data_IF_386434455851
#
_entry.id   IF_386434455851
#
_cell.length_a   1.000
_cell.length_b   1.000
_cell.length_c   1.000
_cell.angle_alpha   90.00
_cell.angle_beta   90.00
_cell.angle_gamma   90.00
#
_symmetry.space_group_name_H-M   'P 1'
#
loop_
_entity.id
_entity.type
_entity.pdbx_description
1 polymer ?
#
# COMPACT_ATOMS: atom_id res chain seq x y z
N UNK A 1 -7.25 -10.92 17.07
CA UNK A 1 -5.67 -10.62 17.20
C UNK A 1 -5.25 -11.38 18.71
N UNK A 2 -5.73 -11.32 19.67
CA UNK A 2 -5.17 -12.21 20.91
C UNK A 2 -5.09 -13.47 20.24
N UNK A 3 -5.92 -14.21 19.63
CA UNK A 3 -5.97 -15.70 19.29
C UNK A 3 -5.33 -16.30 18.67
N UNK A 4 -5.00 -15.29 17.76
CA UNK A 4 -4.35 -15.51 16.05
C UNK A 4 -2.86 -15.26 16.58
N UNK A 5 -1.73 -16.26 17.55
CA UNK A 5 -0.54 -16.07 17.76
C UNK A 5 0.60 -16.34 16.74
N UNK A 6 -0.19 -16.92 15.52
CA UNK A 6 0.94 -17.32 14.17
C UNK A 6 1.04 -16.14 13.72
N UNK A 7 -0.04 -14.76 13.64
CA UNK A 7 0.53 -13.91 12.97
C UNK A 7 1.14 -13.09 13.36
N UNK A 8 2.92 -13.36 13.01
CA UNK A 8 3.48 -12.44 13.57
C UNK A 8 3.08 -10.92 12.71
N UNK A 9 2.67 -10.33 12.91
CA UNK A 9 2.60 -8.50 12.42
C UNK A 9 2.41 -7.78 14.02
N UNK A 10 3.65 -6.71 13.78
CA UNK A 10 3.55 -6.14 15.29
C UNK A 10 2.23 -5.20 15.00
N UNK A 11 1.85 -4.45 15.94
CA UNK A 11 0.38 -3.71 15.89
C UNK A 11 0.43 -2.89 16.98
N UNK A 12 0.12 -1.36 17.16
CA UNK A 12 -0.98 -0.61 18.27
C UNK A 12 -2.38 -0.08 17.77
N UNK A 13 -2.24 0.43 18.97
CA UNK A 13 -3.92 1.26 18.76
C UNK A 13 -3.54 2.42 17.77
N UNK A 14 -4.91 2.77 17.38
CA UNK A 14 -4.61 4.47 17.14
C UNK A 14 -6.33 4.68 17.38
N UNK A 15 -6.78 5.37 18.82
CA UNK A 15 -7.88 5.71 19.04
C UNK A 15 -8.25 6.93 18.23
N UNK A 16 -9.50 6.77 17.42
CA UNK A 16 -10.06 7.17 16.84
C UNK A 16 -11.05 8.32 17.93
N UNK A 17 -11.02 8.90 18.38
CA UNK A 17 -11.48 9.49 19.84
C UNK A 17 -12.45 10.88 19.25
N UNK A 18 -13.12 10.46 18.05
CA UNK A 18 -14.57 11.56 18.04
C UNK A 18 -15.98 10.75 17.64
N UNK A 19 -16.71 11.51 17.65
CA UNK A 19 -18.27 10.88 17.78
C UNK A 19 -18.56 9.98 16.73
N UNK A 20 -18.89 9.00 16.34
CA UNK A 20 -19.24 8.08 15.32
C UNK A 20 -20.83 8.35 13.99
N UNK A 21 -20.24 9.35 13.59
CA UNK A 21 -21.04 9.89 12.64
C UNK A 21 -21.41 9.28 11.62
N UNK A 22 -22.88 9.26 10.86
CA UNK A 22 -22.69 8.85 9.58
C UNK A 22 -21.96 9.86 8.52
N UNK A 23 -22.05 10.81 8.59
CA UNK A 23 -20.56 11.41 7.74
C UNK A 23 -19.06 11.42 8.64
N UNK A 24 -18.53 10.96 7.89
CA UNK A 24 -16.58 10.92 8.59
C UNK A 24 -15.97 12.69 8.93
N UNK A 25 -16.65 13.80 8.72
CA UNK A 25 -16.08 14.63 9.07
C UNK A 25 -16.47 15.45 9.89
N UNK A 26 -16.98 14.48 10.74
CA UNK A 26 -17.40 14.98 12.59
C UNK A 26 -18.58 15.88 12.15
N UNK A 27 -19.01 16.41 11.56
CA UNK A 27 -20.05 17.12 11.54
C UNK A 27 -21.60 16.40 12.76
N UNK A 28 -21.85 17.11 13.46
CA UNK A 28 -22.89 16.32 14.93
C UNK A 28 -24.44 16.40 13.98
N UNK A 29 -24.72 16.38 12.87
CA UNK A 29 -25.55 16.30 12.42
C UNK A 29 -26.44 15.07 12.71
N UNK A 30 -25.71 13.26 12.82
CA UNK A 30 -26.66 12.44 12.76
C UNK A 30 -25.26 11.20 13.64
N UNK A 31 -25.00 11.83 14.85
CA UNK A 31 -24.26 10.93 15.62
C UNK A 31 -24.76 9.42 16.06
N UNK A 32 -24.13 8.70 15.25
CA UNK A 32 -24.40 6.84 15.58
C UNK A 32 -24.16 6.38 17.16
N UNK A 33 -22.91 6.83 17.16
CA UNK A 33 -22.37 7.04 18.93
C UNK A 33 -21.44 7.80 19.04
N UNK A 34 -21.97 8.56 20.54
CA UNK A 34 -21.59 10.30 20.67
C UNK A 34 -19.98 9.44 21.70
N UNK A 35 -19.30 10.25 21.63
CA UNK A 35 -17.87 9.87 22.38
C UNK A 35 -17.97 11.10 23.60
N UNK A 36 -18.18 10.33 24.72
CA UNK A 36 -18.18 11.23 26.17
C UNK A 36 -17.32 11.18 27.05
N UNK A 37 -16.72 12.07 27.20
CA UNK A 37 -15.12 11.59 27.60
C UNK A 37 -15.39 12.02 29.54
N UNK A 38 -15.30 11.32 29.76
CA UNK A 38 -15.19 11.29 31.58
C UNK A 38 -14.11 10.14 32.11
N UNK A 39 -13.93 10.30 33.37
CA UNK A 39 -13.09 9.40 34.48
C UNK A 39 -13.70 7.78 34.00
N UNK A 40 -14.67 7.58 34.23
CA UNK A 40 -14.90 6.17 33.74
C UNK A 40 -14.71 5.50 32.60
N UNK A 41 -14.85 6.25 31.72
CA UNK A 41 -14.54 6.27 29.96
C UNK A 41 -13.16 6.04 29.75
N UNK A 42 -11.96 6.74 30.72
CA UNK A 42 -10.54 6.92 30.63
C UNK A 42 -10.22 5.44 31.22
N UNK A 43 -11.42 4.58 32.26
CA UNK A 43 -10.97 3.26 33.13
C UNK A 43 -11.14 2.56 32.38
N UNK A 44 -12.28 2.72 31.57
CA UNK A 44 -12.85 1.90 30.74
C UNK A 44 -11.94 1.13 29.57
N UNK A 45 -11.64 2.39 28.70
CA UNK A 45 -10.97 2.46 27.57
C UNK A 45 -9.42 1.60 28.41
N UNK A 46 -8.46 2.01 28.89
CA UNK A 46 -7.27 1.38 28.99
C UNK A 46 -7.79 0.36 30.10
N UNK A 47 -8.63 -0.19 30.45
CA UNK A 47 -8.73 -2.11 30.88
C UNK A 47 -8.96 -2.63 29.79
N UNK A 48 -9.77 -2.41 28.97
CA UNK A 48 -9.35 -3.11 27.71
C UNK A 48 -8.18 -3.04 26.96
N UNK A 49 -7.35 -2.12 26.83
CA UNK A 49 -6.44 -2.28 26.05
C UNK A 49 -5.63 -3.00 27.06
N UNK A 50 -5.26 -3.37 28.02
CA UNK A 50 -4.57 -4.37 28.71
C UNK A 50 -4.22 -5.59 28.34
N UNK A 51 -5.39 -6.53 27.97
CA UNK A 51 -4.58 -7.54 27.31
C UNK A 51 -3.69 -7.57 26.12
N UNK A 52 -3.78 -6.25 25.50
CA UNK A 52 -3.25 -6.24 24.04
C UNK A 52 -2.14 -5.30 24.09
N UNK A 53 -1.78 -4.83 25.39
CA UNK A 53 -0.65 -4.06 25.58
C UNK A 53 0.02 -4.57 26.66
N UNK A 54 0.16 -5.98 26.67
CA UNK A 54 0.81 -7.42 26.93
C UNK A 54 1.58 -8.17 25.94
N UNK A 55 0.64 -8.05 24.97
CA UNK A 55 1.37 -8.84 23.78
C UNK A 55 2.86 -8.77 23.11
N UNK A 56 3.50 -9.20 23.37
CA UNK A 56 4.63 -9.16 22.80
C UNK A 56 4.97 -8.97 21.02
N UNK A 57 4.06 -8.74 20.55
CA UNK A 57 3.86 -8.26 19.17
C UNK A 57 3.61 -6.50 19.29
N UNK A 58 3.51 -5.72 20.37
CA UNK A 58 2.81 -4.52 20.55
C UNK A 58 3.87 -3.41 20.29
N UNK A 59 4.11 -2.75 19.90
CA UNK A 59 4.74 -1.88 19.37
C UNK A 59 5.32 -0.58 20.47
N UNK A 60 6.74 -0.91 20.69
CA UNK A 60 7.01 0.09 21.98
C UNK A 60 7.84 1.06 21.53
N UNK A 61 8.24 1.87 22.13
CA UNK A 61 9.45 3.04 21.78
C UNK A 61 10.01 3.61 23.06
N UNK A 62 11.12 3.23 23.33
CA UNK A 62 11.72 3.08 24.66
C UNK A 62 11.52 2.24 25.67
N UNK A 63 10.36 0.76 24.86
CA UNK A 63 10.04 -0.07 26.24
C UNK A 63 8.52 0.50 26.65
N UNK A 64 7.81 1.53 26.11
CA UNK A 64 6.61 1.77 26.20
C UNK A 64 5.97 1.73 25.50
N UNK A 65 4.56 1.13 25.21
CA UNK A 65 3.60 0.65 24.25
C UNK A 65 3.35 1.77 23.92
N UNK A 66 3.36 2.07 22.53
CA UNK A 66 2.70 3.11 21.76
C UNK A 66 1.12 3.46 21.68
N UNK A 67 0.47 4.04 21.42
CA UNK A 67 -1.18 4.74 21.48
C UNK A 67 -0.84 6.21 20.92
N UNK A 68 -1.60 6.34 20.18
CA UNK A 68 -2.02 7.50 18.99
C UNK A 68 -3.13 7.97 19.38
N UNK A 69 -3.49 9.08 19.33
CA UNK A 69 -4.50 9.84 19.64
C UNK A 69 -4.97 10.65 18.08
N UNK A 70 -6.31 10.52 17.99
CA UNK A 70 -6.48 10.96 16.88
C UNK A 70 -7.09 12.91 16.86
N UNK A 71 -7.71 13.28 17.87
CA UNK A 71 -8.10 14.47 18.11
C UNK A 71 -7.95 14.70 19.03
N UNK A 72 -6.92 14.93 19.74
CA UNK A 72 -6.84 15.25 21.16
C UNK A 72 -6.98 16.77 21.54
N UNK A 73 -7.69 17.71 20.38
CA UNK A 73 -8.23 18.77 20.75
C UNK A 73 -9.63 18.56 21.38
N UNK A 74 -10.25 17.44 21.31
CA UNK A 74 -11.74 17.36 21.45
C UNK A 74 -11.35 16.80 23.03
N UNK A 75 -10.59 16.26 23.71
CA UNK A 75 -10.65 15.88 24.91
C UNK A 75 -10.52 16.63 25.84
N UNK A 76 -11.68 16.82 26.97
CA UNK A 76 -11.49 18.29 27.71
C UNK A 76 -10.38 18.85 28.55
N UNK A 77 -10.01 17.29 29.33
CA UNK A 77 -8.77 17.42 30.18
C UNK A 77 -8.34 16.40 29.80
N UNK A 78 -7.29 15.95 29.23
CA UNK A 78 -6.53 15.15 28.82
C UNK A 78 -5.28 14.74 29.94
N UNK A 79 -5.40 15.38 30.57
CA UNK A 79 -4.18 14.87 31.60
C UNK A 79 -5.12 14.26 33.17
N UNK A 80 -5.78 14.20 32.68
CA UNK A 80 -6.91 13.29 33.64
C UNK A 80 -7.14 11.62 33.17
N UNK A 81 -7.22 11.74 31.91
CA UNK A 81 -6.93 10.62 30.99
C UNK A 81 -5.70 9.82 31.52
N UNK A 82 -4.69 10.59 31.09
CA UNK A 82 -3.11 9.68 31.58
C UNK A 82 -2.80 9.51 32.62
N UNK A 83 -3.47 9.90 33.80
CA UNK A 83 -3.07 9.64 35.16
C UNK A 83 -3.59 8.49 35.40
N UNK A 84 -5.02 8.03 34.97
CA UNK A 84 -5.96 7.48 34.88
C UNK A 84 -5.34 5.98 34.27
N UNK A 85 -4.51 6.11 33.06
CA UNK A 85 -4.22 5.06 32.17
C UNK A 85 -2.92 4.75 33.25
N UNK A 86 -1.88 5.73 33.50
CA UNK A 86 -0.83 5.57 34.01
C UNK A 86 -1.20 4.88 35.62
N UNK A 87 -1.57 5.22 36.23
CA UNK A 87 -2.13 4.00 37.60
C UNK A 87 -2.80 2.89 36.89
N UNK A 88 -3.43 2.88 35.95
CA UNK A 88 -4.17 1.51 35.80
C UNK A 88 -2.54 0.89 35.07
N UNK A 89 -1.84 1.00 34.29
CA UNK A 89 -0.72 0.70 34.06
C UNK A 89 0.01 -0.19 34.77
N UNK A 90 0.33 0.57 35.92
CA UNK A 90 1.46 0.36 37.09
C UNK A 90 0.90 -0.88 37.39
N UNK A 91 -0.66 -0.62 37.80
CA UNK A 91 -0.88 -2.25 38.49
C UNK A 91 -0.97 -3.11 37.78
N UNK A 92 -1.18 -3.02 36.37
CA UNK A 92 -0.79 -4.27 35.34
C UNK A 92 0.74 -4.58 35.25
N UNK A 93 1.81 -3.94 35.94
CA UNK A 93 2.85 -4.03 35.69
C UNK A 93 3.70 -3.56 34.09
N UNK A 94 2.81 -2.81 33.63
CA UNK A 94 2.81 -1.77 32.04
C UNK A 94 3.57 -0.73 32.71
N UNK A 95 4.49 -0.17 31.99
CA UNK A 95 5.01 1.12 32.01
C UNK A 95 3.95 1.86 31.34
N UNK A 96 4.28 3.32 31.49
CA UNK A 96 3.39 4.65 31.02
C UNK A 96 3.58 4.65 29.63
N UNK A 97 2.10 4.81 29.36
CA UNK A 97 2.01 4.83 27.00
C UNK A 97 2.88 5.98 26.71
N UNK A 98 3.77 5.34 25.38
CA UNK A 98 3.62 6.32 24.82
C UNK A 98 2.79 7.01 23.87
N UNK A 99 2.44 7.95 23.95
CA UNK A 99 1.07 8.73 23.75
C UNK A 99 2.27 9.56 22.12
N UNK A 100 1.12 9.30 21.41
CA UNK A 100 1.52 10.07 19.60
C UNK A 100 0.05 10.93 19.67
N UNK A 101 0.27 12.66 19.68
CA UNK A 101 -0.98 13.00 19.26
C UNK A 101 -1.14 13.11 18.07
N UNK A 102 -2.36 13.21 16.96
CA UNK A 102 -1.90 13.16 15.38
C UNK A 102 -2.63 15.14 15.45
N UNK A 103 -1.68 15.35 14.37
CA UNK A 103 -1.57 17.06 14.08
C UNK A 103 -2.89 17.35 13.57
N UNK A 104 -3.85 17.12 14.82
CA UNK A 104 -5.43 17.50 13.92
C UNK A 104 -6.50 18.54 14.40
N UNK A 105 -7.05 18.98 13.52
CA UNK A 105 -8.59 19.48 14.13
C UNK A 105 -8.02 20.26 14.93
N UNK A 106 -7.16 21.57 14.91
CA UNK A 106 -7.04 22.25 16.02
C UNK A 106 -5.46 21.83 16.89
N UNK A 107 -4.85 20.44 16.85
CA UNK A 107 -3.86 20.03 18.21
C UNK A 107 -2.37 20.35 16.87
N UNK A 108 -1.74 21.34 17.63
CA UNK A 108 -0.60 21.89 16.32
C UNK A 108 0.69 21.36 17.89
N UNK A 109 0.60 21.09 19.00
CA UNK A 109 1.88 20.71 19.48
C UNK A 109 1.26 19.73 20.70
N UNK A 110 1.93 18.39 20.90
CA UNK A 110 1.50 17.21 21.41
C UNK A 110 1.50 17.80 23.02
N UNK A 111 2.75 18.42 23.41
CA UNK A 111 2.78 18.81 25.29
C UNK A 111 1.64 19.88 25.60
N UNK A 112 0.89 20.13 24.72
CA UNK A 112 -0.45 21.41 24.76
C UNK A 112 -1.45 20.14 25.65
N UNK A 113 -0.98 18.70 25.25
CA UNK A 113 -2.01 17.58 25.55
C UNK A 113 -1.28 16.71 26.84
N UNK A 114 -0.21 17.14 27.03
CA UNK A 114 0.65 16.05 27.77
C UNK A 114 1.44 15.08 27.00
N UNK A 115 1.28 14.57 25.89
CA UNK A 115 1.50 13.61 25.20
C UNK A 115 3.22 13.88 24.81
N UNK A 116 3.64 12.90 24.40
CA UNK A 116 4.85 12.40 24.50
C UNK A 116 5.39 12.87 22.62
N UNK A 117 4.65 12.43 21.82
CA UNK A 117 5.04 12.88 20.51
C UNK A 117 4.03 13.84 19.80
N UNK A 118 4.23 13.40 18.27
CA UNK A 118 3.43 13.98 17.34
C UNK A 118 3.76 13.19 16.02
N UNK A 119 2.19 13.08 15.38
CA UNK A 119 2.14 12.28 14.12
C UNK A 119 1.70 13.66 13.09
N UNK A 120 2.72 13.80 11.69
CA UNK A 120 2.22 14.73 11.09
C UNK A 120 0.72 14.59 10.74
N UNK A 121 -0.10 15.07 10.02
CA UNK A 121 -1.41 14.71 9.18
C UNK A 121 -1.38 15.43 8.21
N UNK A 122 -1.35 14.63 7.24
CA UNK A 122 -1.68 14.66 5.59
C UNK A 122 -2.76 14.55 4.88
N UNK A 123 -4.20 15.47 5.41
CA UNK A 123 -5.20 15.17 5.25
C UNK A 123 -6.37 16.42 5.19
N UNK A 124 -7.32 17.00 4.51
CA UNK A 124 -8.44 17.89 4.40
C UNK A 124 -8.30 19.21 4.03
N UNK A 125 -6.83 19.92 4.68
CA UNK A 125 -6.12 21.34 3.88
C UNK A 125 -4.92 20.69 3.90
N UNK A 126 -4.38 19.55 2.82
CA UNK A 126 -3.12 19.44 2.55
C UNK A 126 -2.18 20.45 3.09
N UNK A 127 -1.79 21.51 2.57
CA UNK A 127 -1.24 22.67 2.23
C UNK A 127 -1.40 23.78 2.85
N UNK A 128 -2.85 24.12 3.70
CA UNK A 128 -3.44 25.26 4.09
C UNK A 128 -3.38 26.02 2.51
N UNK A 129 -3.72 26.10 1.77
CA UNK A 129 -3.37 26.66 0.13
C UNK A 129 -1.90 26.97 0.02
N UNK A 130 -0.86 26.52 0.20
CA UNK A 130 0.72 26.02 -0.90
C UNK A 130 0.42 26.06 -1.62
N UNK A 131 -0.56 24.92 -2.29
CA UNK A 131 -0.44 24.08 -3.03
C UNK A 131 -1.30 24.66 -4.12
N UNK A 132 -1.10 24.89 -5.36
CA UNK A 132 -2.19 25.48 -5.91
C UNK A 132 -3.23 24.43 -7.00
N UNK A 133 -4.31 24.96 -6.90
CA UNK A 133 -5.34 23.94 -7.38
C UNK A 133 -5.17 23.83 -8.98
N UNK A 134 -5.29 22.73 -9.39
CA UNK A 134 -5.20 21.98 -10.86
C UNK A 134 -6.14 21.86 -11.57
N UNK A 135 -7.58 21.69 -11.19
CA UNK A 135 -8.87 21.40 -11.08
C UNK A 135 -8.90 22.22 -12.87
N UNK A 136 -8.78 23.13 -12.75
CA UNK A 136 -9.79 24.11 -13.94
C UNK A 136 -8.27 23.63 -15.14
N UNK A 137 -7.49 22.93 -15.03
CA UNK A 137 -6.42 22.39 -16.32
C UNK A 137 -6.64 21.10 -16.56
N UNK A 138 -7.92 20.39 -15.81
CA UNK A 138 -7.58 18.94 -16.28
C UNK A 138 -8.92 18.93 -17.10
N UNK A 139 -8.75 17.85 -18.23
CA UNK A 139 -10.34 17.54 -18.67
C UNK A 139 -11.46 16.30 -18.19
N UNK A 140 -12.16 16.96 -17.63
CA UNK A 140 -13.44 16.83 -16.58
C UNK A 140 -14.46 16.14 -17.34
N UNK A 141 -14.55 14.56 -16.91
CA UNK A 141 -15.87 13.32 -17.80
C UNK A 141 -17.36 13.90 -16.51
N UNK A 142 -16.93 14.33 -15.33
CA UNK A 142 -18.21 14.48 -14.18
C UNK A 142 -17.22 16.06 -13.48
N UNK A 143 -18.51 17.20 -12.76
CA UNK A 143 -18.36 18.14 -12.11
C UNK A 143 -17.21 17.49 -11.05
N UNK A 144 -16.70 18.75 -11.12
CA UNK A 144 -15.25 18.79 -9.77
C UNK A 144 -15.22 20.61 -9.25
N UNK A 145 -16.31 20.15 -8.01
CA UNK A 145 -16.50 21.50 -7.81
C UNK A 145 -15.70 21.82 -6.23
N UNK A 146 -15.04 20.86 -5.65
CA UNK A 146 -14.09 20.91 -4.78
C UNK A 146 -12.72 20.85 -4.78
N UNK A 147 -11.64 20.16 -4.56
CA UNK A 147 -10.10 20.81 -4.73
C UNK A 147 -9.63 19.67 -5.27
N UNK A 148 -8.57 19.78 -6.59
CA UNK A 148 -7.47 19.17 -6.66
C UNK A 148 -6.70 19.86 -7.35
N UNK A 149 -5.41 18.66 -6.26
CA UNK A 149 -4.39 19.23 -6.31
C UNK A 149 -3.17 18.46 -6.72
N UNK A 150 -1.92 18.87 -7.10
CA UNK A 150 -0.94 17.47 -8.09
C UNK A 150 0.01 16.95 -6.59
N UNK A 151 -0.03 15.68 -6.85
CA UNK A 151 0.45 14.82 -5.60
C UNK A 151 2.35 14.71 -5.42
N UNK A 152 2.57 15.59 -6.47
CA UNK A 152 3.97 15.72 -6.44
C UNK A 152 4.17 16.98 -5.57
N UNK A 153 3.30 18.37 -6.02
CA UNK A 153 3.05 19.71 -5.21
C UNK A 153 2.43 19.56 -3.92
N UNK A 154 2.08 18.63 -3.31
CA UNK A 154 1.86 18.23 -2.02
C UNK A 154 2.82 17.12 -1.46
N UNK A 155 3.61 16.48 -1.88
CA UNK A 155 4.76 16.04 -1.65
C UNK A 155 5.55 16.36 -1.41
N UNK A 156 5.95 17.59 -2.16
CA UNK A 156 6.73 18.20 -2.11
C UNK A 156 6.91 19.58 -0.79
N UNK A 157 5.82 20.24 -0.72
CA UNK A 157 5.28 20.88 0.65
C UNK A 157 5.35 20.22 1.93
N UNK A 158 5.36 18.87 1.49
CA UNK A 158 5.95 18.25 2.98
C UNK A 158 6.65 17.99 3.61
N UNK A 159 7.26 17.80 1.95
CA UNK A 159 8.91 17.35 2.19
C UNK A 159 10.00 18.30 2.95
N UNK A 160 9.39 20.01 2.30
CA UNK A 160 9.76 21.08 3.10
C UNK A 160 9.94 21.53 4.05
N UNK A 161 9.40 20.43 4.88
CA UNK A 161 8.68 20.98 6.44
C UNK A 161 10.09 20.18 7.12
N UNK A 162 11.08 20.91 6.77
CA UNK A 162 12.61 20.31 7.61
C UNK A 162 12.88 20.72 9.36
N UNK A 163 12.09 21.91 9.48
CA UNK A 163 12.08 22.61 10.26
C UNK A 163 12.47 21.80 11.66
N UNK A 164 13.21 21.98 12.55
CA UNK A 164 13.70 21.03 13.84
C UNK A 164 12.02 21.45 14.89
N UNK A 165 11.59 20.17 15.14
CA UNK A 165 10.67 20.71 16.46
C UNK A 165 11.02 20.27 17.59
N UNK A 166 10.84 21.01 18.64
CA UNK A 166 10.87 20.71 20.40
C UNK A 166 10.09 19.82 20.69
N UNK A 167 9.67 19.03 20.19
CA UNK A 167 8.69 17.27 20.63
C UNK A 167 9.21 16.44 19.30
N UNK A 168 9.23 15.20 19.69
CA UNK A 168 9.01 13.81 18.28
C UNK A 168 8.63 13.95 17.53
N UNK A 169 8.26 14.56 16.29
CA UNK A 169 7.71 14.25 15.54
C UNK A 169 7.66 13.55 14.40
N UNK A 170 6.81 12.71 14.22
CA UNK A 170 6.15 11.39 13.09
C UNK A 170 6.37 12.33 12.00
N UNK A 171 6.77 11.37 10.99
CA UNK A 171 6.35 11.72 9.58
C UNK A 171 5.35 11.07 9.07
N UNK A 172 4.41 11.55 8.34
CA UNK A 172 3.43 10.69 7.60
C UNK A 172 3.36 11.11 5.75
N UNK A 173 2.70 9.79 5.27
CA UNK A 173 2.45 10.20 4.13
C UNK A 173 1.20 9.34 3.31
N UNK A 174 0.85 9.55 2.24
CA UNK A 174 -0.64 9.05 1.53
C UNK A 174 -0.55 8.57 0.54
N UNK A 175 -0.38 7.17 0.13
CA UNK A 175 -0.49 6.47 -1.90
C UNK A 175 -1.17 7.63 -2.30
N UNK A 176 -2.27 8.01 -2.33
CA UNK A 176 -3.09 8.92 -3.09
C UNK A 176 -3.99 9.27 -2.08
N UNK A 177 -5.21 10.16 -2.65
CA UNK A 177 -6.44 10.72 -2.25
C UNK A 177 -7.19 10.62 -2.86
N UNK A 178 -8.76 10.14 -2.95
CA UNK A 178 -9.65 10.32 -3.61
C UNK A 178 -11.01 10.19 -3.22
N UNK A 179 -11.68 10.82 -2.55
CA UNK A 179 -13.55 10.86 -1.93
C UNK A 179 -14.23 11.37 -2.84
N UNK A 180 -14.06 11.32 -4.30
CA UNK A 180 -15.40 11.00 -5.21
C UNK A 180 -16.55 10.42 -4.74
N UNK A 181 -16.28 9.16 -4.23
CA UNK A 181 -17.06 8.22 -3.92
C UNK A 181 -17.66 8.45 -2.66
N UNK A 182 -17.52 9.15 -1.44
CA UNK A 182 -18.05 9.58 -0.43
C UNK A 182 -18.97 11.23 -0.76
N UNK A 183 -18.01 12.03 -1.64
CA UNK A 183 -18.76 13.72 -1.57
C UNK A 183 -19.11 14.03 -2.84
N UNK A 184 -19.42 12.67 -4.05
CA UNK A 184 -19.12 13.07 -5.44
C UNK A 184 -18.69 14.45 -6.23
N UNK A 185 -19.41 15.38 -6.27
CA UNK A 185 -18.68 16.86 -7.05
C UNK A 185 -17.76 17.80 -6.09
N UNK A 186 -18.51 17.14 -4.99
CA UNK A 186 -17.41 18.10 -3.34
C UNK A 186 -16.64 17.70 -3.30
N UNK A 187 -15.39 16.35 -3.93
CA UNK A 187 -14.41 15.68 -2.93
C UNK A 187 -13.24 16.50 -3.25
N UNK A 188 -12.54 15.73 -2.39
CA UNK A 188 -10.61 16.16 -2.43
C UNK A 188 -10.33 15.54 -3.58
N UNK A 189 -9.44 15.43 -4.04
CA UNK A 189 -8.39 14.50 -4.84
C UNK A 189 -6.98 15.37 -4.83
N UNK A 190 -5.99 14.65 -4.62
CA UNK A 190 -5.02 14.79 -5.00
C UNK A 190 -4.21 14.00 -5.42
N UNK A 191 -4.15 14.22 -7.23
CA UNK A 191 -4.22 13.91 -8.38
C UNK A 191 -2.77 13.68 -8.55
N UNK A 192 -2.72 12.94 -9.93
CA UNK A 192 -1.38 12.56 -10.76
C UNK A 192 0.02 11.59 -9.52
N UNK A 193 -0.78 11.20 -8.78
CA UNK A 193 0.10 10.10 -7.66
C UNK A 193 0.42 9.00 -8.58
N UNK A 194 1.55 8.76 -8.68
CA UNK A 194 2.50 7.44 -8.99
C UNK A 194 3.33 6.37 -8.07
N UNK A 195 3.44 5.34 -8.22
CA UNK A 195 4.47 4.45 -7.18
C UNK A 195 6.04 5.30 -7.08
N UNK A 196 6.29 6.41 -8.14
CA UNK A 196 7.94 7.02 -8.09
C UNK A 196 7.48 8.08 -7.50
N UNK A 197 6.21 8.85 -7.98
CA UNK A 197 6.31 9.88 -6.75
C UNK A 197 6.09 9.56 -5.09
N UNK A 198 5.30 8.41 -4.99
CA UNK A 198 5.30 8.21 -3.72
C UNK A 198 6.56 7.68 -2.43
N UNK A 199 7.55 6.56 -4.18
CA UNK A 199 8.77 6.32 -3.69
C UNK A 199 9.43 7.19 -3.08
N UNK A 200 9.82 8.76 -3.92
CA UNK A 200 10.31 10.01 -3.64
C UNK A 200 9.85 11.01 -2.28
N UNK A 201 8.91 10.66 -1.88
CA UNK A 201 8.27 10.92 -0.74
C UNK A 201 8.49 10.43 0.20
N UNK A 202 8.43 9.10 0.57
CA UNK A 202 8.68 7.73 1.57
C UNK A 202 10.06 8.28 1.66
N UNK A 203 10.93 7.99 0.53
CA UNK A 203 12.89 7.89 1.01
C UNK A 203 13.11 9.53 1.87
N UNK A 204 12.12 10.97 1.27
CA UNK A 204 12.60 11.88 2.52
C UNK A 204 11.71 11.91 3.52
N UNK A 205 10.30 11.28 3.80
CA UNK A 205 10.23 11.40 5.13
C UNK A 205 11.43 9.97 5.94
N UNK A 206 11.87 9.19 5.17
CA UNK A 206 12.73 8.50 6.01
C UNK A 206 14.20 9.42 5.92
N UNK A 207 14.47 9.79 4.77
CA UNK A 207 15.90 10.69 5.44
C UNK A 207 15.85 11.67 6.64
N UNK A 208 14.59 12.52 6.78
CA UNK A 208 14.02 13.27 7.99
C UNK A 208 13.61 12.42 8.99
N UNK A 209 13.25 11.43 9.27
CA UNK A 209 12.95 10.64 10.41
C UNK A 209 14.74 9.89 10.63
N UNK A 210 15.44 9.27 9.96
CA UNK A 210 17.03 9.25 10.68
C UNK A 210 17.49 10.55 10.87
N UNK A 211 17.18 11.65 10.46
CA UNK A 211 18.41 12.62 11.04
C UNK A 211 17.84 13.41 12.06
N UNK A 212 16.73 13.09 12.75
CA UNK A 212 15.93 14.01 13.64
C UNK A 212 15.33 13.24 14.52
N UNK A 213 15.57 11.43 14.79
CA UNK A 213 14.93 11.33 15.45
C UNK A 213 15.88 9.60 15.95
N UNK A 214 16.03 9.33 17.26
CA UNK A 214 16.75 8.35 17.48
C UNK A 214 16.04 6.55 16.97
N UNK A 215 17.30 5.97 17.07
CA UNK A 215 17.00 4.42 16.10
C UNK A 215 15.57 3.98 16.59
N UNK A 216 15.08 3.85 17.88
CA UNK A 216 14.79 3.46 18.27
C UNK A 216 12.80 4.06 18.17
N UNK A 217 13.18 5.19 17.24
CA UNK A 217 11.73 5.97 16.76
C UNK A 217 12.14 6.25 15.19
N UNK A 218 12.42 5.35 14.63
CA UNK A 218 12.49 5.45 13.26
C UNK A 218 11.66 4.87 12.47
N UNK A 219 10.20 5.33 12.89
CA UNK A 219 9.11 5.47 12.53
C UNK A 219 8.45 6.34 11.20
N UNK A 220 7.57 5.69 10.34
CA UNK A 220 7.09 6.75 9.08
C UNK A 220 6.14 6.28 8.76
N UNK A 221 4.46 6.96 8.66
CA UNK A 221 3.13 6.86 8.92
C UNK A 221 3.12 6.61 7.45
N UNK A 222 2.01 5.54 7.19
CA UNK A 222 1.36 5.73 5.78
C UNK A 222 0.22 5.32 5.90
N UNK A 223 -0.98 6.72 5.69
CA UNK A 223 -2.17 6.39 5.70
C UNK A 223 -2.76 6.40 4.25
N UNK A 224 -3.44 4.85 4.18
CA UNK A 224 -3.49 4.12 4.97
C UNK A 224 -3.25 2.64 4.17
N UNK A 225 -3.26 2.03 4.93
CA UNK A 225 -3.52 0.17 4.49
C UNK A 225 -4.67 0.17 3.72
N UNK A 226 -5.63 0.36 4.08
CA UNK A 226 -6.69 -0.08 3.61
C UNK A 226 -8.60 1.24 3.38
N UNK A 227 -7.72 2.52 3.49
CA UNK A 227 -8.99 3.56 3.25
C UNK A 227 -9.33 3.61 1.60
N UNK A 228 -10.20 2.43 1.36
CA UNK A 228 -10.43 2.66 -0.06
C UNK A 228 -11.37 3.10 -0.04
N UNK A 229 -12.26 4.09 0.68
CA UNK A 229 -13.48 4.92 0.13
C UNK A 229 -12.82 6.49 0.65
N UNK A 230 -11.75 6.62 0.32
CA UNK A 230 -10.62 7.62 0.12
C UNK A 230 -9.53 7.37 -0.66
N UNK A 231 -9.84 6.67 -1.37
CA UNK A 231 -8.70 6.04 -2.21
C UNK A 231 -7.68 5.69 -1.53
N UNK A 232 -7.15 6.21 -0.52
CA UNK A 232 -6.21 6.36 0.25
C UNK A 232 -5.67 4.87 0.79
N UNK A 233 -5.27 3.91 -0.68
CA UNK A 233 -4.68 2.36 0.25
C UNK A 233 -3.56 2.22 -0.49
N UNK A 234 -2.90 1.39 0.46
CA UNK A 234 -1.49 1.06 0.30
C UNK A 234 -1.87 -1.01 -0.08
N UNK A 235 -2.47 -1.48 0.45
CA UNK A 235 -3.54 -2.79 -0.19
C UNK A 235 -3.17 -2.72 -1.52
N UNK A 236 -2.83 -4.12 -2.53
CA UNK A 236 -3.06 -4.22 -3.76
C UNK A 236 -3.91 -4.37 -4.27
N UNK A 237 -4.21 -3.55 -5.28
CA UNK A 237 -5.49 -3.23 -6.49
C UNK A 237 -5.37 -3.83 -7.65
N UNK A 238 -6.32 -4.04 -8.48
CA UNK A 238 -6.11 -4.28 -9.91
C UNK A 238 -5.82 -3.68 -11.13
N UNK A 239 -5.20 -1.76 -10.51
CA UNK A 239 -4.69 -1.00 -11.24
C UNK A 239 -3.23 -0.91 -10.81
N UNK A 240 -2.54 -0.90 -10.21
CA UNK A 240 -1.56 -0.46 -9.32
C UNK A 240 -0.58 -1.93 -9.05
N UNK A 241 -1.56 -2.93 -8.65
CA UNK A 241 -1.08 -4.17 -8.00
C UNK A 241 -0.31 -4.13 -7.33
N UNK A 242 1.15 -4.60 -7.22
CA UNK A 242 2.04 -4.66 -5.58
C UNK A 242 2.63 -3.01 -5.77
N UNK A 243 2.63 -2.42 -6.45
CA UNK A 243 2.96 -0.72 -7.19
C UNK A 243 3.73 -0.49 -5.95
N UNK A 244 3.05 0.61 -4.93
CA UNK A 244 3.20 1.26 -4.17
C UNK A 244 3.69 0.44 -2.76
N UNK A 245 3.61 -0.91 -2.44
CA UNK A 245 4.01 -2.22 -1.83
C UNK A 245 6.12 -2.02 -1.85
N UNK A 246 5.89 -2.72 -3.59
CA UNK A 246 7.06 -2.22 -4.12
C UNK A 246 7.79 -1.02 -3.65
N UNK A 247 7.26 0.10 -4.08
CA UNK A 247 8.39 1.61 -3.90
C UNK A 247 8.26 1.49 -2.26
N UNK A 248 7.51 1.11 -1.12
CA UNK A 248 7.63 0.98 -0.01
C UNK A 248 9.59 0.09 0.35
N UNK A 249 9.19 -1.22 -0.06
CA UNK A 249 10.41 -2.00 -0.23
C UNK A 249 11.69 -1.40 -0.59
N UNK A 250 11.72 -0.68 -1.76
CA UNK A 250 12.63 0.08 -2.68
C UNK A 250 13.10 1.58 -1.64
N UNK A 251 12.49 2.25 -1.17
CA UNK A 251 12.78 2.92 -0.40
C UNK A 251 13.04 2.61 1.04
N UNK A 252 13.01 1.55 1.60
CA UNK A 252 13.50 0.71 3.17
C UNK A 252 14.83 0.11 2.89
N UNK A 253 15.35 -0.17 1.63
CA UNK A 253 16.30 -0.73 0.71
C UNK A 253 17.20 0.55 0.18
N UNK A 254 16.86 1.38 -0.16
CA UNK A 254 17.98 2.09 -0.38
C UNK A 254 17.79 2.10 -2.12
N UNK A 255 16.97 1.13 -2.76
CA UNK A 255 17.28 1.12 -4.20
C UNK A 255 16.61 2.51 -4.96
N UNK A 256 16.54 2.99 -5.68
CA UNK A 256 15.88 4.11 -7.00
C UNK A 256 15.13 3.48 -7.33
N UNK A 257 13.73 4.18 -7.59
CA UNK A 257 13.01 3.82 -8.69
C UNK A 257 13.34 3.47 -10.02
N UNK A 258 14.24 4.14 -10.72
CA UNK A 258 14.83 4.03 -11.81
C UNK A 258 15.94 2.88 -12.18
N UNK A 259 16.54 2.45 -10.73
CA UNK A 259 17.58 1.43 -11.19
C UNK A 259 16.52 0.59 -11.02
N UNK A 260 15.72 -0.07 -11.44
CA UNK A 260 14.91 -1.20 -11.43
C UNK A 260 15.33 -2.16 -13.11
N UNK A 261 16.69 -2.16 -13.28
CA UNK A 261 16.85 -3.10 -14.39
C UNK A 261 18.28 -4.55 -13.47
N UNK A 262 17.27 -5.66 -13.75
CA UNK A 262 17.70 -6.68 -12.95
C UNK A 262 19.74 -6.42 -13.12
N UNK A 263 19.97 -6.27 -12.18
CA UNK A 263 21.51 -6.34 -12.08
C UNK A 263 22.19 -7.46 -12.44
N UNK A 264 21.59 -8.60 -12.41
CA UNK A 264 22.87 -9.43 -12.84
C UNK A 264 21.85 -10.29 -14.09
N UNK A 265 23.23 -10.06 -14.73
CA UNK A 265 23.46 -10.92 -16.16
C UNK A 265 23.56 -12.56 -15.85
N UNK A 266 22.44 -13.39 -16.05
CA UNK A 266 21.83 -14.65 -15.75
C UNK A 266 23.13 -15.56 -16.43
N UNK A 267 24.06 -16.02 -15.91
CA UNK A 267 24.94 -16.91 -16.30
C UNK A 267 24.26 -17.83 -16.77
N UNK A 268 24.96 -18.43 -18.05
CA UNK A 268 24.03 -19.15 -19.00
C UNK A 268 23.85 -21.04 -18.59
N UNK A 269 23.04 -21.15 -17.50
CA UNK A 269 22.52 -21.69 -16.84
C UNK A 269 21.16 -22.32 -17.61
N UNK A 270 21.43 -23.27 -18.23
CA UNK A 270 19.50 -24.22 -18.94
C UNK A 270 18.68 -24.36 -17.61
N UNK A 271 18.05 -23.56 -17.04
CA UNK A 271 16.78 -23.70 -15.95
C UNK A 271 16.22 -24.93 -16.59
N UNK A 272 15.89 -25.73 -15.90
CA UNK A 272 14.33 -26.21 -16.08
C UNK A 272 13.04 -25.88 -15.22
N UNK A 273 12.30 -24.77 -16.36
CA UNK A 273 11.26 -24.41 -15.31
C UNK A 273 9.78 -24.91 -15.73
N UNK A 274 8.94 -25.03 -14.57
CA UNK A 274 7.89 -25.57 -14.66
C UNK A 274 6.91 -24.48 -14.83
N UNK A 275 6.07 -24.18 -16.30
CA UNK A 275 4.53 -23.59 -16.08
C UNK A 275 3.52 -24.08 -15.40
N UNK A 276 3.08 -23.47 -14.34
CA UNK A 276 1.75 -24.21 -14.00
C UNK A 276 1.03 -22.97 -14.17
N UNK A 277 -0.18 -23.60 -14.51
CA UNK A 277 -1.58 -23.26 -15.43
C UNK A 277 -2.71 -23.63 -14.49
N UNK A 278 -3.53 -22.79 -13.40
CA UNK A 278 -4.83 -23.62 -12.89
C UNK A 278 -5.38 -24.22 -14.06
N UNK A 279 -6.37 -25.01 -13.00
CA UNK A 279 -7.79 -25.77 -13.50
C UNK A 279 -8.79 -24.16 -14.08
N UNK A 280 -8.70 -23.73 -13.45
CA UNK A 280 -9.81 -22.09 -13.98
C UNK A 280 -9.20 -21.41 -15.14
N UNK A 281 -7.95 -21.17 -15.27
CA UNK A 281 -7.35 -20.52 -16.12
C UNK A 281 -7.21 -21.44 -17.55
N UNK A 282 -7.66 -22.79 -17.30
CA UNK A 282 -7.45 -23.69 -18.58
C UNK A 282 -8.81 -23.82 -19.08
N UNK A 283 -9.91 -23.78 -18.08
CA UNK A 283 -11.09 -23.61 -18.30
C UNK A 283 -11.46 -22.51 -19.19
N UNK A 284 -11.33 -20.56 -19.03
CA UNK A 284 -11.16 -19.70 -19.40
C UNK A 284 -10.25 -20.15 -20.80
N UNK A 285 -8.94 -19.98 -20.96
CA UNK A 285 -8.80 -20.63 -22.25
C UNK A 285 -9.27 -21.84 -23.13
N UNK A 286 -10.34 -22.61 -23.09
CA UNK A 286 -11.25 -23.33 -23.98
C UNK A 286 -12.37 -22.57 -24.04
N UNK A 287 -13.34 -21.79 -23.57
CA UNK A 287 -14.24 -20.89 -23.62
C UNK A 287 -14.21 -19.77 -24.51
N UNK A 288 -12.62 -18.97 -25.02
CA UNK A 288 -12.37 -18.24 -25.42
C UNK A 288 -11.33 -18.50 -26.32
N UNK A 289 -11.19 -18.91 -27.85
CA UNK A 289 -10.87 -19.27 -28.58
C UNK A 289 -9.35 -18.33 -28.99
N UNK A 290 -9.74 -16.87 -28.89
CA UNK A 290 -8.87 -15.75 -29.65
C UNK A 290 -8.32 -15.73 -28.05
N UNK A 291 -8.52 -15.31 -27.33
CA UNK A 291 -7.49 -15.03 -25.76
C UNK A 291 -6.70 -16.02 -25.86
N UNK A 292 -7.40 -17.30 -25.91
CA UNK A 292 -6.02 -18.52 -25.71
C UNK A 292 -4.99 -18.53 -27.12
N UNK A 293 -5.27 -17.99 -28.22
CA UNK A 293 -4.22 -18.25 -29.77
C UNK A 293 -3.53 -16.92 -28.84
N UNK A 294 -3.92 -16.11 -28.52
CA UNK A 294 -3.53 -14.58 -28.09
C UNK A 294 -2.40 -14.99 -27.45
N UNK A 295 -2.94 -15.21 -25.70
CA UNK A 295 -2.02 -15.90 -24.82
C UNK A 295 -0.82 -17.30 -24.84
N UNK A 296 -1.22 -18.14 -26.06
CA UNK A 296 -0.09 -18.98 -26.17
C UNK A 296 0.76 -18.44 -27.43
N UNK A 297 0.86 -17.50 -27.99
CA UNK A 297 1.47 -16.93 -28.80
C UNK A 297 2.85 -16.09 -27.96
N UNK A 298 2.19 -15.21 -27.34
CA UNK A 298 2.80 -14.68 -26.27
C UNK A 298 3.92 -15.55 -25.24
N UNK A 299 3.29 -16.24 -24.71
CA UNK A 299 3.97 -17.09 -23.90
C UNK A 299 4.97 -18.18 -25.35
N UNK A 300 4.73 -18.29 -26.21
CA UNK A 300 5.74 -18.73 -27.05
C UNK A 300 7.07 -18.18 -27.56
N UNK A 301 6.42 -16.89 -27.18
CA UNK A 301 7.57 -15.91 -27.85
C UNK A 301 8.73 -15.48 -26.74
N UNK A 302 8.38 -16.16 -25.53
CA UNK A 302 8.94 -15.57 -24.47
C UNK A 302 9.91 -16.70 -23.81
N UNK A 303 8.90 -18.11 -23.93
CA UNK A 303 10.17 -19.29 -24.48
C UNK A 303 11.15 -19.49 -25.05
N UNK A 304 11.37 -19.04 -26.38
CA UNK A 304 12.01 -19.24 -27.36
C UNK A 304 13.24 -18.12 -27.22
N UNK A 305 12.96 -16.58 -27.07
CA UNK A 305 14.10 -15.75 -26.53
C UNK A 305 15.33 -16.61 -26.13
N UNK A 306 14.97 -17.36 -25.14
CA UNK A 306 15.70 -17.80 -23.60
C UNK A 306 15.74 -18.99 -24.05
N UNK A 307 15.52 -19.78 -24.94
CA UNK A 307 15.90 -21.47 -25.00
C UNK A 307 15.88 -22.06 -23.91
N UNK A 308 14.49 -21.65 -23.57
CA UNK A 308 14.11 -22.55 -21.69
C UNK A 308 13.92 -24.05 -21.99
N UNK A 309 13.85 -24.48 -21.22
CA UNK A 309 13.58 -26.08 -20.95
C UNK A 309 12.77 -25.89 -20.16
N UNK A 310 10.94 -25.89 -20.85
CA UNK A 310 10.20 -26.07 -20.36
C UNK A 310 9.07 -27.27 -19.97
N UNK A 311 8.36 -27.05 -18.82
CA UNK A 311 7.68 -27.92 -18.79
C UNK A 311 6.09 -27.80 -18.23
N UNK A 312 5.43 -28.17 -18.58
CA UNK A 312 3.90 -28.17 -18.45
C UNK A 312 3.20 -28.89 -17.84
N UNK A 313 2.26 -29.46 -17.31
CA UNK A 313 1.73 -30.06 -16.56
C UNK A 313 0.18 -30.82 -17.78
N UNK A 314 -0.36 -29.44 -18.13
CA UNK A 314 -1.55 -29.48 -19.08
C UNK A 314 -1.05 -29.84 -20.38
N UNK A 315 -1.75 -30.96 -20.74
CA UNK A 315 -1.52 -31.28 -22.17
C UNK A 315 -1.85 -31.08 -23.11
N UNK A 316 -3.11 -30.08 -23.16
CA UNK A 316 -3.33 -29.05 -24.27
C UNK A 316 -2.66 -27.94 -24.37
N UNK A 317 -2.02 -27.78 -23.44
CA UNK A 317 -1.48 -26.13 -23.24
C UNK A 317 0.12 -27.07 -24.06
N UNK A 318 0.55 -27.79 -23.93
CA UNK A 318 2.14 -28.55 -24.22
C UNK A 318 1.84 -28.80 -26.09
N UNK A 319 0.74 -29.08 -26.31
CA UNK A 319 0.21 -28.92 -27.77
C UNK A 319 0.41 -27.73 -28.18
N UNK A 320 -0.52 -27.25 -27.72
CA UNK A 320 -0.38 -25.56 -28.30
C UNK A 320 0.87 -24.89 -28.80
N UNK A 321 1.60 -25.30 -27.43
CA UNK A 321 3.06 -24.88 -27.39
C UNK A 321 4.17 -25.06 -28.59
N UNK A 322 3.73 -26.87 -28.90
CA UNK A 322 4.84 -27.46 -29.33
C UNK A 322 4.03 -26.81 -30.96
N UNK A 323 2.35 -26.97 -31.73
CA UNK A 323 2.18 -26.46 -33.10
C UNK A 323 3.05 -24.88 -32.95
N UNK A 324 3.07 -24.09 -31.77
CA UNK A 324 3.96 -22.54 -32.09
C UNK A 324 5.64 -23.32 -31.85
N UNK A 325 6.09 -24.23 -32.50
CA UNK A 325 7.36 -25.24 -32.18
C UNK A 325 8.41 -24.34 -30.98
N UNK A 326 7.43 -24.41 -29.97
CA UNK A 326 8.50 -24.14 -28.36
C UNK A 326 9.08 -25.34 -28.37
N UNK A 327 10.52 -25.77 -27.34
CA UNK A 327 10.56 -26.83 -27.08
C UNK A 327 10.06 -27.34 -25.34
N UNK A 328 9.08 -27.66 -25.01
CA UNK A 328 8.56 -28.25 -24.12
C UNK A 328 8.31 -29.89 -24.23
N UNK A 329 8.63 -30.02 -23.06
CA UNK A 329 8.80 -31.14 -22.35
C UNK A 329 7.45 -31.86 -22.25
N UNK A 330 7.38 -33.04 -22.66
CA UNK A 330 6.07 -34.09 -22.53
C UNK A 330 6.13 -35.16 -20.87
N UNK A 331 7.47 -34.89 -20.14
CA UNK A 331 7.15 -35.83 -19.18
C UNK A 331 8.32 -34.88 -18.46
N UNK A 332 7.75 -35.48 -17.05
CA UNK A 332 8.22 -34.34 -15.29
C UNK A 332 9.32 -34.57 -15.78
N UNK A 333 10.28 -33.24 -15.82
CA UNK A 333 11.79 -33.98 -15.44
C UNK A 333 11.89 -34.11 -14.00
N UNK A 334 13.21 -34.47 -13.70
CA UNK A 334 13.57 -35.47 -12.47
C UNK A 334 13.91 -34.12 -11.56
N UNK A 335 14.15 -32.79 -11.90
CA UNK A 335 14.27 -31.50 -11.08
C UNK A 335 13.56 -30.59 -12.09
N UNK A 336 12.95 -29.80 -11.15
CA UNK A 336 12.74 -28.40 -11.46
C UNK A 336 13.37 -27.56 -10.86
N UNK A 337 14.20 -26.20 -11.43
CA UNK A 337 14.41 -25.21 -10.50
C UNK A 337 13.74 -24.51 -9.92
N UNK A 338 12.54 -24.11 -10.80
CA UNK A 338 11.87 -22.78 -10.24
C UNK A 338 10.22 -23.28 -10.69
N UNK A 339 9.45 -23.35 -10.45
CA UNK A 339 8.18 -22.58 -11.05
C UNK A 339 7.32 -21.42 -10.75
N UNK A 340 6.97 -20.86 -12.57
CA UNK A 340 6.41 -20.05 -12.55
C UNK A 340 5.09 -20.39 -12.75
N UNK A 341 4.11 -19.73 -11.99
CA UNK A 341 2.43 -20.19 -11.71
C UNK A 341 2.02 -18.54 -12.22
N UNK A 342 0.90 -18.70 -13.30
CA UNK A 342 0.03 -17.56 -13.51
C UNK A 342 -1.03 -17.88 -13.15
N UNK A 343 -1.96 -16.82 -12.33
CA UNK A 343 -3.00 -16.39 -11.25
C UNK A 343 -3.95 -16.24 -12.53
N UNK A 344 -3.81 -15.42 -13.29
CA UNK A 344 -4.61 -14.81 -14.10
C UNK A 344 -4.00 -14.44 -15.67
N UNK A 345 -4.81 -14.58 -16.55
CA UNK A 345 -4.79 -14.51 -17.71
C UNK A 345 -3.66 -13.38 -18.11
N UNK A 346 -2.44 -13.49 -18.51
CA UNK A 346 -2.04 -11.85 -18.75
C UNK A 346 -1.54 -12.27 -20.12
N UNK A 347 -1.12 -11.35 -21.21
CA UNK A 347 -0.66 -10.90 -22.12
C UNK A 347 0.95 -10.60 -22.06
N UNK A 348 1.69 -11.14 -21.53
CA UNK A 348 3.16 -10.88 -20.88
C UNK A 348 4.09 -10.68 -22.06
N UNK A 349 5.48 -9.56 -21.96
CA UNK A 349 6.01 -8.76 -23.23
C UNK A 349 6.70 -10.51 -23.33
N UNK A 350 7.85 -10.39 -24.19
CA UNK A 350 8.90 -11.57 -24.58
C UNK A 350 9.99 -11.63 -24.10
N UNK A 351 10.07 -10.72 -22.90
CA UNK A 351 11.18 -11.13 -22.36
C UNK A 351 10.92 -10.84 -20.66
N UNK A 352 9.55 -10.91 -20.61
CA UNK A 352 9.06 -11.05 -19.13
C UNK A 352 9.87 -12.46 -18.40
N UNK A 353 8.94 -13.72 -18.99
CA UNK A 353 9.93 -14.90 -18.54
C UNK A 353 11.68 -15.02 -17.86
N UNK A 354 12.24 -13.89 -19.55
CA UNK A 354 13.81 -14.15 -18.75
C UNK A 354 13.95 -13.05 -17.76
N UNK A 355 12.78 -11.72 -17.34
CA UNK A 355 13.28 -11.09 -16.46
C UNK A 355 12.79 -11.48 -14.81
N UNK A 356 12.12 -12.22 -14.63
CA UNK A 356 11.42 -12.97 -13.76
C UNK A 356 12.58 -14.24 -13.34
N UNK A 357 13.36 -14.65 -14.19
CA UNK A 357 14.27 -15.77 -14.02
C UNK A 357 15.25 -15.48 -13.83
N UNK A 358 16.10 -13.75 -14.02
CA UNK A 358 16.90 -12.87 -13.64
C UNK A 358 16.56 -12.86 -12.42
N UNK A 359 15.33 -12.36 -11.93
CA UNK A 359 15.08 -11.90 -10.07
C UNK A 359 15.44 -13.35 -9.71
N UNK A 360 14.68 -14.24 -9.69
CA UNK A 360 14.78 -15.41 -9.34
C UNK A 360 16.07 -16.02 -9.06
N UNK A 361 17.16 -15.99 -9.87
CA UNK A 361 18.69 -16.22 -9.77
C UNK A 361 19.08 -15.32 -8.95
N UNK A 362 18.75 -14.24 -8.71
CA UNK A 362 19.35 -13.08 -7.84
C UNK A 362 18.75 -13.60 -6.04
N UNK A 363 17.67 -13.92 -6.36
CA UNK A 363 16.72 -14.20 -4.85
C UNK A 363 16.30 -15.80 -4.92
N UNK A 364 16.67 -16.45 -5.27
CA UNK A 364 16.52 -17.85 -4.98
C UNK A 364 15.53 -18.64 -3.81
N UNK A 365 15.83 -17.97 -2.46
CA UNK A 365 14.82 -18.36 -1.62
C UNK A 365 13.36 -17.13 -1.52
N UNK A 366 13.10 -16.64 -2.70
CA UNK A 366 12.24 -15.30 -2.49
C UNK A 366 10.85 -15.68 -3.17
N UNK A 367 9.36 -15.87 -3.37
CA UNK A 367 8.44 -15.60 -3.95
C UNK A 367 8.69 -13.87 -4.63
N UNK A 368 8.86 -14.58 -6.46
CA UNK A 368 8.60 -13.38 -7.39
C UNK A 368 7.44 -13.52 -8.24
N UNK A 369 6.97 -12.01 -7.30
CA UNK A 369 5.31 -11.69 -7.87
C UNK A 369 5.64 -10.79 -8.98
N UNK A 370 5.50 -11.08 -10.47
CA UNK A 370 5.58 -10.10 -11.94
C UNK A 370 4.76 -8.85 -11.49
N UNK A 371 5.35 -7.98 -11.87
CA UNK A 371 4.94 -6.68 -11.29
C UNK A 371 4.75 -6.11 -13.11
N UNK A 372 4.07 -6.54 -13.85
CA UNK A 372 4.23 -5.29 -15.15
C UNK A 372 3.06 -3.90 -14.61
N UNK A 373 3.52 -3.69 -13.86
CA UNK A 373 2.53 -2.26 -13.70
C UNK A 373 2.02 -1.65 -15.16
N UNK A 374 1.42 -0.93 -15.53
CA UNK A 374 0.47 -0.02 -16.68
C UNK A 374 1.71 0.56 -16.92
N UNK A 375 2.83 0.80 -16.94
CA UNK A 375 3.85 1.48 -17.42
C UNK A 375 3.52 1.39 -18.74
N UNK A 376 3.08 2.89 -19.00
CA UNK A 376 2.38 3.47 -20.16
C UNK A 376 2.36 2.58 -21.15
N UNK A 377 1.62 1.60 -21.68
CA UNK A 377 1.03 0.75 -23.09
C UNK A 377 1.01 2.19 -23.58
N UNK A 378 1.54 3.26 -24.66
CA UNK A 378 1.04 3.60 -25.99
C UNK A 378 0.23 2.09 -26.68
N UNK A 379 -1.02 1.74 -25.90
CA UNK A 379 -1.47 1.02 -26.84
C UNK A 379 -1.32 1.42 -28.44
N UNK A 380 -0.42 0.78 -28.97
CA UNK A 380 0.46 1.00 -30.45
C UNK A 380 -1.29 0.49 -30.66
N UNK A 381 -1.65 1.92 -31.46
CA UNK A 381 -2.78 2.17 -32.52
C UNK A 381 -3.42 0.89 -33.25
N UNK A 382 -3.82 -0.13 -32.55
CA UNK A 382 -4.19 -1.42 -33.05
C UNK A 382 -5.90 -1.02 -33.28
N UNK A 383 -6.19 0.10 -34.21
CA UNK A 383 -7.13 0.33 -34.94
C UNK A 383 -7.37 -0.94 -35.56
N UNK A 384 -8.33 -2.07 -34.98
CA UNK A 384 -9.06 -3.00 -36.01
C UNK A 384 -9.72 -3.50 -35.10
N UNK A 385 -11.21 -3.22 -35.05
CA UNK A 385 -12.56 -3.89 -35.20
C UNK A 385 -13.44 -4.69 -33.38
N UNK A 386 -13.52 -3.53 -32.81
CA UNK A 386 -14.90 -3.72 -32.21
C UNK A 386 -15.13 -3.11 -30.33
N UNK A 387 -16.12 -2.23 -30.66
CA UNK A 387 -15.91 -1.48 -29.76
C UNK A 387 -16.09 -2.05 -28.61
N UNK A 388 -15.84 -1.38 -27.41
CA UNK A 388 -15.67 -1.24 -25.99
C UNK A 388 -17.20 -0.79 -25.84
N UNK A 389 -18.61 -1.33 -26.03
CA UNK A 389 -19.98 -1.04 -25.31
C UNK A 389 -20.19 -0.64 -24.00
N UNK A 390 -20.97 0.91 -23.70
CA UNK A 390 -21.06 0.95 -22.19
C UNK A 390 -21.57 0.10 -20.94
N UNK A 391 -21.77 -0.82 -21.97
CA UNK A 391 -22.27 -2.70 -20.58
C UNK A 391 -20.66 -3.03 -20.54
N UNK A 392 -19.42 -2.78 -20.78
CA UNK A 392 -18.54 -3.82 -20.47
C UNK A 392 -17.66 -3.35 -19.57
N UNK A 393 -17.72 -2.12 -18.85
CA UNK A 393 -16.82 -1.40 -17.98
C UNK A 393 -17.23 -1.91 -16.66
N UNK A 394 -18.69 -2.78 -16.50
CA UNK A 394 -18.78 -2.87 -15.57
C UNK A 394 -18.57 -4.50 -14.85
N UNK A 395 -18.31 -4.97 -16.01
CA UNK A 395 -18.30 -6.56 -15.56
C UNK A 395 -16.21 -7.59 -15.61
N UNK A 396 -15.65 -6.69 -15.49
CA UNK A 396 -14.37 -7.23 -15.37
C UNK A 396 -13.55 -6.98 -14.00
#
# INVERSE_FOLDING_TARGET
LLENKDVEMPFCFCWANENWTKRWDGNDAEVLLAQHYSASDARDFINYLIPFLKDERYIKIAGRPVLYIYRPSSIPDPHLYIDIWNKICAQHGIPPLYITAILTRGAHDPRDYGMDGALERVLHDWTGGNTSEIKDSLQKYWPVNGSVLDYGDVATYYAKQDASKEFEYFRSLVPTWDNTARYGSESYVVHESTPEKFQGWLEQSIAFTKANLPEDRHLVVINAWNEWAEGAHLEPDTYSGYAYLNSVGRALSGIKYQDDKPTAAVANTKLVVEIELPEYLTNNLNHDKFVSAKFFRHLAEAIKNYKLTVFIKNTEAVKRLKELKCNVKDNPPKKIDCTLQFRQLALISDTFITEILKTHNSFKDSVIISNEYGRHHILQEYYGLDSVTRESAYEN
#
